data_IF_696020592728
#
_entry.id   IF_696020592728
#
_cell.length_a   1.000
_cell.length_b   1.000
_cell.length_c   1.000
_cell.angle_alpha   90.00
_cell.angle_beta   90.00
_cell.angle_gamma   90.00
#
_symmetry.space_group_name_H-M   'P 1'
#
loop_
_entity.id
_entity.type
_entity.pdbx_description
1 polymer ?
#
# COMPACT_ATOMS: atom_id res chain seq x y z
N UNK A 1 -14.93 -13.61 -18.73
CA UNK A 1 -15.22 -12.44 -18.47
C UNK A 1 -14.29 -11.48 -18.84
N UNK A 2 -14.34 -9.79 -19.54
CA UNK A 2 -13.47 -8.79 -18.96
C UNK A 2 -13.00 -8.52 -17.92
N UNK A 3 -12.08 -8.16 -17.92
CA UNK A 3 -11.48 -7.77 -16.69
C UNK A 3 -11.64 -6.06 -16.05
N UNK A 4 -12.10 -5.75 -14.80
CA UNK A 4 -12.60 -4.69 -14.41
C UNK A 4 -11.13 -4.02 -14.57
N UNK A 5 -11.68 -2.29 -14.76
CA UNK A 5 -10.57 -1.35 -15.30
C UNK A 5 -10.60 -1.17 -13.45
N UNK A 6 -9.47 -0.28 -13.19
CA UNK A 6 -9.36 0.38 -11.69
C UNK A 6 -10.44 0.82 -11.06
N UNK A 7 -11.20 1.61 -11.91
CA UNK A 7 -12.46 3.11 -11.75
C UNK A 7 -13.81 1.55 -11.39
N UNK A 8 -13.89 0.63 -12.11
CA UNK A 8 -14.63 -0.06 -11.49
C UNK A 8 -14.21 -1.03 -10.89
N UNK A 9 -13.01 -1.45 -10.35
CA UNK A 9 -12.90 -1.51 -8.79
C UNK A 9 -13.27 -1.27 -7.42
N UNK A 10 -13.39 0.22 -7.78
CA UNK A 10 -13.38 0.76 -6.76
C UNK A 10 -14.64 1.02 -6.35
N UNK A 11 -15.85 0.62 -7.15
CA UNK A 11 -17.08 0.00 -7.01
C UNK A 11 -18.18 1.86 -6.95
N UNK A 12 -19.12 1.81 -6.56
CA UNK A 12 -20.48 2.92 -6.39
C UNK A 12 -19.63 4.00 -5.16
N UNK A 13 -19.23 3.27 -4.22
CA UNK A 13 -18.33 4.21 -2.83
C UNK A 13 -17.19 4.68 -3.19
N UNK A 14 -16.54 4.22 -4.05
CA UNK A 14 -14.72 4.55 -3.80
C UNK A 14 -15.02 5.85 -4.88
N UNK A 15 -14.13 7.05 -4.65
CA UNK A 15 -13.91 8.45 -5.47
C UNK A 15 -12.54 8.13 -5.79
N UNK A 16 -12.24 7.68 -6.88
CA UNK A 16 -10.68 8.53 -7.18
C UNK A 16 -10.45 9.86 -6.88
N UNK A 17 -9.16 10.39 -6.28
CA UNK A 17 -9.23 12.06 -5.98
C UNK A 17 -7.84 12.22 -6.78
N UNK A 18 -6.81 11.31 -6.55
CA UNK A 18 -5.75 11.62 -7.56
C UNK A 18 -5.01 10.56 -8.50
N UNK A 19 -4.28 10.71 -9.29
CA UNK A 19 -4.00 9.06 -10.07
C UNK A 19 -2.34 9.54 -9.51
N UNK A 20 -2.06 8.07 -10.22
CA UNK A 20 -0.21 7.81 -10.36
C UNK A 20 -0.09 7.05 -11.12
N UNK A 21 1.25 7.15 -11.60
CA UNK A 21 1.72 6.25 -12.73
C UNK A 21 3.06 6.26 -12.09
N UNK A 22 2.98 4.74 -11.74
CA UNK A 22 4.26 3.97 -11.09
C UNK A 22 5.45 3.80 -12.31
N UNK A 23 5.32 3.50 -13.52
CA UNK A 23 5.92 3.31 -14.44
C UNK A 23 6.83 4.47 -14.83
N UNK A 24 6.01 6.09 -14.97
CA UNK A 24 6.91 7.17 -14.64
C UNK A 24 7.67 7.42 -13.69
N UNK A 25 7.59 6.93 -12.55
CA UNK A 25 8.32 6.89 -11.20
C UNK A 25 9.21 6.14 -11.29
N UNK A 26 9.40 4.91 -11.75
CA UNK A 26 10.42 3.87 -11.90
C UNK A 26 11.44 4.29 -13.05
N UNK A 27 11.03 5.21 -13.95
CA UNK A 27 11.25 5.97 -15.16
C UNK A 27 12.79 6.58 -14.76
N UNK A 28 11.66 7.83 -14.01
CA UNK A 28 12.78 9.27 -14.11
C UNK A 28 13.44 8.66 -12.71
N UNK A 29 13.28 8.00 -11.51
CA UNK A 29 14.13 7.87 -10.35
C UNK A 29 15.08 6.76 -10.32
N UNK A 30 14.89 5.70 -11.28
CA UNK A 30 15.69 4.56 -11.66
C UNK A 30 15.60 3.60 -10.42
N UNK A 31 14.26 3.36 -9.77
CA UNK A 31 13.51 2.32 -8.87
C UNK A 31 12.97 1.35 -9.98
N UNK A 32 13.75 0.56 -9.99
CA UNK A 32 13.73 -0.63 -10.74
C UNK A 32 13.28 -1.78 -9.87
N UNK A 33 11.87 -2.50 -10.09
CA UNK A 33 11.19 -3.59 -9.04
C UNK A 33 11.22 -3.24 -7.57
N UNK A 34 10.16 -2.75 -6.92
CA UNK A 34 10.05 -2.27 -5.65
C UNK A 34 9.59 -0.95 -5.44
N UNK A 35 9.33 -0.02 -6.64
CA UNK A 35 8.73 1.38 -6.48
C UNK A 35 7.27 1.48 -5.86
N UNK A 36 6.68 0.10 -5.93
CA UNK A 36 5.29 0.51 -4.83
C UNK A 36 5.49 0.21 -3.69
N UNK A 37 6.36 -0.19 -2.85
CA UNK A 37 6.61 -0.07 -1.07
C UNK A 37 7.34 1.60 -1.38
N UNK A 38 8.15 1.76 -2.05
CA UNK A 38 9.18 3.27 -2.27
C UNK A 38 7.99 4.30 -1.67
N UNK A 39 6.83 4.25 -3.23
CA UNK A 39 5.88 5.26 -3.15
C UNK A 39 4.88 5.13 -1.85
N UNK A 40 4.84 4.26 -1.61
CA UNK A 40 3.76 3.98 -0.29
C UNK A 40 4.76 4.39 0.71
N UNK A 41 6.05 4.43 1.11
CA UNK A 41 6.57 5.36 2.21
C UNK A 41 6.66 6.61 1.92
N UNK A 42 7.16 6.98 0.63
CA UNK A 42 6.97 8.47 0.48
C UNK A 42 6.00 9.09 1.32
N UNK A 43 4.73 8.68 0.21
CA UNK A 43 3.39 9.03 0.67
C UNK A 43 2.61 9.09 1.74
N UNK A 44 3.09 7.86 2.72
CA UNK A 44 2.50 8.15 4.46
C UNK A 44 4.04 9.05 5.03
N UNK A 45 4.45 9.16 4.68
CA UNK A 45 5.92 10.31 5.46
C UNK A 45 5.64 11.77 4.92
N UNK A 46 4.94 11.79 3.43
CA UNK A 46 4.63 13.23 2.99
C UNK A 46 2.95 13.56 3.91
N UNK A 47 2.19 13.26 4.23
CA UNK A 47 1.10 12.84 4.85
C UNK A 47 1.25 13.47 6.17
N UNK A 48 2.18 12.35 7.26
CA UNK A 48 2.52 12.80 8.69
C UNK A 48 3.85 13.95 8.52
N UNK A 49 4.77 13.88 7.89
CA UNK A 49 5.92 14.81 7.99
C UNK A 49 5.69 16.11 7.96
N UNK A 50 4.44 16.38 6.71
CA UNK A 50 4.36 17.46 5.71
C UNK A 50 5.12 17.40 4.84
N UNK A 51 6.62 17.06 4.68
CA UNK A 51 7.33 16.59 3.74
C UNK A 51 8.13 15.45 3.30
N UNK A 52 7.50 15.50 1.89
CA UNK A 52 8.56 14.59 0.86
C UNK A 52 9.82 13.56 0.95
N UNK A 53 9.99 12.85 0.92
CA UNK A 53 11.37 12.00 0.89
C UNK A 53 11.98 13.04 -0.45
N UNK A 54 13.29 13.36 -0.25
CA UNK A 54 13.78 13.52 -1.48
C UNK A 54 14.19 12.68 -2.54
N UNK A 55 14.75 12.66 -3.31
CA UNK A 55 14.77 12.10 -5.07
C UNK A 55 15.95 10.79 -4.00
N UNK A 56 17.15 11.74 -3.53
CA UNK A 56 18.22 10.61 -2.98
C UNK A 56 18.09 9.78 -1.85
N UNK A 57 16.79 9.67 -0.74
CA UNK A 57 16.17 9.02 -0.16
C UNK A 57 15.35 7.83 -0.53
N UNK A 58 14.77 8.47 -1.50
CA UNK A 58 13.61 7.81 -2.61
C UNK A 58 14.60 6.16 -3.52
N UNK A 59 15.60 6.35 -4.01
CA UNK A 59 16.34 5.69 -4.38
C UNK A 59 17.14 4.78 -3.07
N UNK A 60 17.58 5.28 -2.06
CA UNK A 60 17.82 4.37 -0.90
C UNK A 60 17.11 3.83 -0.23
N UNK A 61 16.02 4.03 -0.36
CA UNK A 61 14.92 2.99 0.19
C UNK A 61 14.29 2.42 -0.93
N UNK A 62 14.41 2.52 -2.30
CA UNK A 62 14.18 1.19 -3.45
C UNK A 62 15.20 0.38 -3.57
N UNK A 63 16.71 0.75 -3.15
CA UNK A 63 17.94 -0.09 -2.88
C UNK A 63 17.37 -0.67 -1.56
N UNK A 64 17.02 -0.66 -0.57
CA UNK A 64 16.96 -1.33 0.28
C UNK A 64 15.70 -2.52 0.12
N UNK A 65 14.60 -2.10 -0.72
CA UNK A 65 13.49 -2.40 -0.83
C UNK A 65 13.73 -3.98 -1.48
N UNK A 66 15.13 -3.84 -2.67
CA UNK A 66 15.49 -4.61 -3.08
C UNK A 66 16.50 -5.62 -2.69
N UNK A 67 17.50 -5.34 -1.76
CA UNK A 67 17.53 -5.88 -1.34
C UNK A 67 17.80 -7.01 -0.10
N UNK A 68 16.26 -6.73 -0.02
CA UNK A 68 15.71 -7.74 1.22
C UNK A 68 14.65 -7.83 0.87
N UNK A 69 14.31 -7.88 -0.76
CA UNK A 69 13.50 -8.69 -0.78
C UNK A 69 12.13 -8.25 -0.78
N UNK A 70 11.54 -7.13 -1.02
CA UNK A 70 10.65 -6.41 -0.53
C UNK A 70 10.30 -6.38 0.72
N UNK A 71 10.56 -6.60 1.97
CA UNK A 71 10.52 -6.91 2.96
C UNK A 71 10.55 -5.29 3.51
N UNK A 72 9.59 -4.73 4.53
CA UNK A 72 9.97 -3.57 5.54
C UNK A 72 11.20 -3.98 6.42
N UNK A 73 11.77 -3.47 6.39
CA UNK A 73 13.61 -3.53 7.27
C UNK A 73 13.87 -2.82 7.71
N UNK A 74 14.54 -3.21 9.27
CA UNK A 74 15.14 -2.20 9.93
C UNK A 74 15.47 -0.86 9.73
N UNK A 75 16.03 -0.96 8.30
CA UNK A 75 16.41 0.26 7.77
C UNK A 75 15.26 1.39 7.40
N UNK A 76 14.20 0.76 6.75
CA UNK A 76 13.05 1.43 6.32
C UNK A 76 12.22 1.67 7.43
N UNK A 77 12.33 1.08 8.71
CA UNK A 77 11.47 1.32 9.65
C UNK A 77 12.17 2.77 10.69
N UNK A 78 13.42 2.11 10.67
CA UNK A 78 14.27 3.52 11.39
C UNK A 78 14.13 4.98 10.10
N UNK A 79 14.12 4.77 8.91
CA UNK A 79 13.41 6.12 8.02
C UNK A 79 12.12 6.22 8.28
N UNK A 80 11.60 5.63 8.73
CA UNK A 80 10.14 5.79 8.56
C UNK A 80 10.03 6.35 10.32
N UNK A 81 10.92 6.13 11.51
CA UNK A 81 10.79 6.51 12.56
C UNK A 81 11.66 8.15 12.64
N UNK A 82 12.71 8.04 12.07
CA UNK A 82 13.41 9.31 11.56
C UNK A 82 12.58 10.86 11.13
N UNK A 83 10.90 10.28 10.93
CA UNK A 83 10.29 11.34 10.31
C UNK A 83 8.80 11.24 11.29
N UNK A 84 9.18 10.80 12.44
CA UNK A 84 7.60 11.03 13.58
C UNK A 84 6.77 9.52 13.18
N UNK A 85 7.38 8.77 12.90
CA UNK A 85 6.28 7.57 12.05
C UNK A 85 6.77 6.51 13.13
N UNK A 86 5.97 6.08 14.08
CA UNK A 86 6.34 4.53 14.61
C UNK A 86 5.64 3.38 13.82
N UNK A 87 6.07 2.33 13.37
CA UNK A 87 5.66 1.08 13.62
C UNK A 87 5.26 0.23 14.62
N UNK A 88 3.90 0.37 14.78
CA UNK A 88 3.12 -0.29 16.06
C UNK A 88 2.17 -1.53 16.37
N UNK A 89 2.59 -2.77 15.24
CA UNK A 89 2.06 -3.86 14.95
C UNK A 89 2.74 -4.49 13.39
N UNK A 90 2.31 -5.73 13.17
CA UNK A 90 2.70 -6.20 11.89
C UNK A 90 1.99 -7.16 12.33
N UNK A 91 1.30 -7.80 10.62
CA UNK A 91 0.27 -9.53 10.68
C UNK A 91 0.87 -9.69 9.68
N UNK A 92 0.87 -11.12 9.93
CA UNK A 92 1.00 -12.09 8.37
C UNK A 92 0.04 -13.06 8.37
N UNK A 93 0.42 -13.28 7.04
CA UNK A 93 -1.41 -13.70 6.83
C UNK A 93 -0.93 -14.60 5.21
N UNK A 94 -2.32 -15.04 4.65
CA UNK A 94 -2.91 -15.47 3.02
C UNK A 94 -4.02 -15.17 3.49
N UNK A 95 -4.03 -14.24 2.07
CA UNK A 95 -5.11 -13.47 1.72
C UNK A 95 -6.11 -14.33 0.73
N UNK A 96 -7.17 -14.85 0.87
CA UNK A 96 -8.44 -15.22 -0.09
C UNK A 96 -8.89 -14.19 -0.84
N UNK A 97 -9.88 -14.55 -1.73
CA UNK A 97 -10.52 -13.42 -1.95
C UNK A 97 -11.01 -12.92 -1.61
N UNK A 98 -12.44 -14.29 -0.94
CA UNK A 98 -13.53 -14.57 0.16
C UNK A 98 -13.31 -14.07 1.25
N UNK A 99 -11.85 -14.51 2.20
CA UNK A 99 -11.80 -13.80 2.92
C UNK A 99 -10.83 -12.52 3.75
N UNK A 100 -11.69 -11.44 2.75
CA UNK A 100 -11.09 -9.63 3.80
C UNK A 100 -11.34 -9.78 4.98
N UNK A 101 -10.57 -10.39 6.27
CA UNK A 101 -10.75 -9.76 7.44
C UNK A 101 -10.97 -8.38 7.36
N UNK A 102 -12.07 -7.72 7.36
CA UNK A 102 -12.45 -6.63 7.78
C UNK A 102 -12.22 -6.05 9.49
N UNK A 103 -11.63 -7.04 9.87
CA UNK A 103 -11.39 -6.98 11.55
C UNK A 103 -9.95 -6.15 11.84
N UNK A 104 -9.08 -6.50 10.64
CA UNK A 104 -7.59 -6.03 10.95
C UNK A 104 -7.66 -4.55 10.85
N UNK A 105 -8.51 -3.91 10.07
CA UNK A 105 -8.71 -2.10 9.83
C UNK A 105 -10.03 -1.60 10.59
N UNK A 106 -10.65 -2.60 11.07
CA UNK A 106 -12.35 -1.80 11.70
C UNK A 106 -11.63 -1.54 13.35
N UNK A 107 -10.84 -2.64 13.93
CA UNK A 107 -10.42 -2.51 14.97
C UNK A 107 -9.83 -1.26 16.20
N UNK A 108 -9.71 -0.31 15.26
CA UNK A 108 -8.63 0.36 15.54
C UNK A 108 -9.52 2.19 15.52
N UNK A 109 -9.50 2.83 16.35
CA UNK A 109 -10.40 4.04 16.36
C UNK A 109 -9.09 5.03 16.27
N UNK A 110 -7.83 5.03 16.11
CA UNK A 110 -6.57 6.22 15.84
C UNK A 110 -6.17 6.04 14.53
N UNK A 111 -5.85 7.18 14.21
CA UNK A 111 -5.06 7.48 13.63
C UNK A 111 -3.69 6.80 13.14
N UNK A 112 -4.20 5.76 12.02
CA UNK A 112 -2.97 4.57 11.42
C UNK A 112 -2.74 4.54 10.06
N UNK A 113 -1.77 4.31 9.74
CA UNK A 113 -1.26 4.28 8.59
C UNK A 113 -0.99 2.72 8.25
N UNK A 114 -1.50 1.70 7.35
CA UNK A 114 -1.56 0.31 7.10
C UNK A 114 -0.76 0.44 5.67
N UNK A 115 0.45 0.17 5.61
CA UNK A 115 1.50 -0.39 4.77
C UNK A 115 0.95 -1.79 4.28
N UNK A 116 0.68 -2.11 3.22
CA UNK A 116 0.33 -3.82 2.75
C UNK A 116 1.31 -4.40 2.29
N UNK A 117 1.80 -5.14 2.28
CA UNK A 117 2.47 -5.61 1.07
C UNK A 117 1.83 -7.44 0.85
N UNK A 118 1.79 -7.19 -0.20
CA UNK A 118 1.42 -8.44 -1.23
C UNK A 118 2.20 -8.98 -2.34
N UNK A 119 2.19 -10.51 -2.20
CA UNK A 119 3.55 -11.56 -2.88
C UNK A 119 2.67 -12.25 -3.42
N UNK A 120 3.40 -12.90 -5.14
CA UNK A 120 2.69 -14.06 -5.62
C UNK A 120 3.29 -15.63 -4.60
N UNK A 121 2.16 -16.57 -4.73
CA UNK A 121 2.79 -18.03 -4.16
C UNK A 121 4.11 -18.27 -3.99
N UNK A 122 4.51 -18.05 -5.55
CA UNK A 122 6.25 -17.58 -5.85
C UNK A 122 7.21 -16.91 -5.11
N UNK A 123 6.32 -15.97 -4.35
CA UNK A 123 7.28 -14.56 -4.20
C UNK A 123 8.11 -13.69 -5.01
N UNK A 124 7.83 -14.40 -6.31
CA UNK A 124 8.58 -13.63 -7.24
C UNK A 124 8.67 -12.28 -7.84
N UNK A 125 7.17 -11.89 -7.70
CA UNK A 125 6.12 -10.43 -7.49
C UNK A 125 5.39 -10.32 -6.17
N UNK A 126 5.47 -9.20 -6.17
CA UNK A 126 5.07 -8.36 -4.99
C UNK A 126 4.49 -7.10 -5.29
N UNK A 127 3.58 -6.76 -4.61
CA UNK A 127 3.06 -5.19 -4.82
C UNK A 127 2.75 -4.80 -3.19
N UNK A 128 2.37 -3.29 -3.09
CA UNK A 128 2.22 -2.55 -1.98
C UNK A 128 1.14 -1.73 -2.24
N UNK A 129 0.63 -1.57 -1.06
CA UNK A 129 -0.85 -0.65 -1.32
C UNK A 129 -0.31 0.10 0.58
N UNK A 130 -1.51 1.45 0.21
CA UNK A 130 -1.28 2.00 1.70
C UNK A 130 -2.63 2.57 1.89
N UNK A 131 -2.93 2.00 2.93
CA UNK A 131 -4.64 2.71 3.31
C UNK A 131 -4.26 3.50 4.53
N UNK A 132 -5.00 4.46 4.73
CA UNK A 132 -4.94 5.31 5.68
C UNK A 132 -6.26 6.15 5.71
N UNK A 133 -6.70 6.74 7.43
CA UNK A 133 -7.91 7.28 7.69
C UNK A 133 -7.72 8.61 7.12
N UNK A 134 -8.58 9.27 6.73
CA UNK A 134 -8.61 10.97 6.26
C UNK A 134 -9.99 11.61 7.19
N UNK A 135 -9.87 12.39 8.10
CA UNK A 135 -11.19 12.73 8.42
C UNK A 135 -11.86 11.29 8.95
N UNK A 136 -13.39 11.18 8.45
CA UNK A 136 -14.04 10.30 9.08
C UNK A 136 -13.78 9.12 7.57
N UNK A 137 -13.37 9.33 6.67
CA UNK A 137 -13.25 8.40 5.45
C UNK A 137 -12.20 7.41 5.32
N UNK A 138 -12.48 6.51 4.44
CA UNK A 138 -10.88 5.43 4.25
C UNK A 138 -9.92 5.93 3.42
N UNK A 139 -8.95 5.86 2.81
CA UNK A 139 -8.10 6.30 1.55
C UNK A 139 -7.48 5.29 1.12
N UNK A 140 -7.61 4.77 0.20
CA UNK A 140 -6.75 3.70 -0.26
C UNK A 140 -6.16 4.08 -1.35
N UNK A 141 -4.37 4.37 -1.17
CA UNK A 141 -3.28 4.14 -2.07
C UNK A 141 -2.77 3.28 -2.77
N UNK A 142 -2.85 2.99 -4.23
CA UNK A 142 -2.26 2.08 -5.03
C UNK A 142 -1.06 3.07 -5.93
N UNK A 143 0.08 2.77 -5.72
CA UNK A 143 1.08 3.52 -6.05
C UNK A 143 0.93 3.38 -8.12
N UNK A 144 0.14 2.27 -8.66
CA UNK A 144 -0.01 1.97 -10.28
C UNK A 144 -1.39 2.94 -10.48
N UNK A 145 -2.47 3.29 -9.39
CA UNK A 145 -3.29 4.37 -10.28
C UNK A 145 -3.97 5.37 -9.18
N UNK A 146 -3.18 5.71 -8.07
CA UNK A 146 -3.43 6.50 -7.43
C UNK A 146 -4.37 6.56 -6.00
N UNK A 147 -4.68 7.66 -5.34
CA UNK A 147 -5.58 7.36 -4.05
C UNK A 147 -7.10 7.60 -4.16
N UNK A 148 -7.69 6.68 -4.06
CA UNK A 148 -9.12 6.64 -3.93
C UNK A 148 -9.83 6.71 -2.37
N UNK A 149 -11.18 7.40 -2.48
CA UNK A 149 -11.76 7.46 -0.71
C UNK A 149 -12.91 7.00 -0.60
N UNK A 150 -13.06 6.48 0.18
CA UNK A 150 -13.96 5.05 0.53
C UNK A 150 -14.80 5.74 1.61
N UNK A 151 -15.86 5.88 1.98
CA UNK A 151 -16.67 6.31 3.32
C UNK A 151 -16.87 4.76 4.18
N UNK A 152 -16.57 3.70 3.98
CA UNK A 152 -15.82 2.89 5.46
C UNK A 152 -14.84 2.24 4.86
N UNK A 153 -14.58 1.59 6.13
CA UNK A 153 -13.30 0.73 6.04
C UNK A 153 -13.64 -0.47 4.66
N UNK A 154 -15.18 -1.03 5.23
CA UNK A 154 -15.95 -2.35 4.37
C UNK A 154 -15.45 -2.01 3.14
N UNK A 155 -15.65 -0.63 2.28
CA UNK A 155 -16.07 -0.44 0.79
C UNK A 155 -14.15 -0.37 0.28
N UNK A 156 -13.34 0.07 1.22
CA UNK A 156 -11.98 -0.02 0.84
C UNK A 156 -11.50 -0.92 0.57
N UNK A 157 -11.87 -2.33 1.90
CA UNK A 157 -11.39 -3.52 1.77
C UNK A 157 -11.96 -4.62 0.39
N UNK A 158 -13.29 -4.17 0.17
CA UNK A 158 -13.91 -4.53 -1.42
C UNK A 158 -13.24 -4.39 -2.24
N UNK A 159 -12.64 -2.86 -2.59
CA UNK A 159 -12.26 -2.38 -3.46
C UNK A 159 -10.66 -3.33 -3.51
N UNK A 160 -9.96 -2.83 -2.63
CA UNK A 160 -8.56 -3.76 -2.61
C UNK A 160 -8.43 -5.48 -3.28
N UNK A 161 -10.17 -6.04 -2.60
CA UNK A 161 -10.49 -7.56 -3.04
C UNK A 161 -10.56 -7.72 -5.09
N UNK A 162 -11.37 -6.58 -5.49
CA UNK A 162 -11.58 -6.42 -7.25
C UNK A 162 -10.26 -6.42 -7.34
N UNK A 163 -9.40 -4.85 -6.74
CA UNK A 163 -8.27 -4.69 -7.69
C UNK A 163 -7.10 -6.06 -7.72
N UNK A 164 -7.39 -6.68 -6.40
CA UNK A 164 -6.13 -7.96 -6.76
C UNK A 164 -6.98 -8.90 -7.92
N UNK A 165 -8.22 -9.37 -7.68
CA UNK A 165 -8.67 -9.96 -8.48
C UNK A 165 -8.42 -9.90 -10.22
N UNK A 166 -8.48 -8.43 -10.66
CA UNK A 166 -8.53 -8.18 -11.54
C UNK A 166 -7.83 -7.45 -12.28
N UNK A 167 -6.82 -6.97 -11.65
CA UNK A 167 -6.04 -6.09 -12.18
C UNK A 167 -4.17 -6.80 -11.39
N UNK A 168 -3.96 -7.65 -10.60
CA UNK A 168 -3.36 -8.33 -10.73
C UNK A 168 -3.57 -9.55 -10.55
N UNK A 169 -3.81 -10.38 -11.16
CA UNK A 169 -4.66 -11.90 -11.39
C UNK A 169 -2.97 -12.87 -11.23
N UNK A 170 -1.93 -12.46 -11.19
CA UNK A 170 -1.10 -13.40 -11.59
C UNK A 170 -0.60 -13.69 -9.88
N UNK A 171 -1.08 -12.83 -8.68
CA UNK A 171 -1.27 -13.50 -7.59
C UNK A 171 -1.46 -14.40 -7.12
N UNK A 172 -2.67 -15.27 -8.21
CA UNK A 172 -3.81 -15.81 -7.61
C UNK A 172 -4.84 -15.57 -6.75
N UNK A 173 -5.93 -16.35 -6.61
CA UNK A 173 -6.48 -16.69 -5.44
C UNK A 173 -5.96 -16.37 -3.64
N UNK A 174 -4.92 -17.30 -3.65
CA UNK A 174 -4.61 -17.52 -2.66
C UNK A 174 -3.17 -17.00 -2.39
N UNK A 175 -2.75 -15.63 -1.60
CA UNK A 175 -1.87 -14.70 -1.87
C UNK A 175 -1.39 -14.68 -0.73
N UNK A 176 0.61 -14.65 -0.06
CA UNK A 176 0.83 -13.68 1.41
C UNK A 176 0.63 -12.34 1.20
N UNK A 177 0.34 -11.88 2.61
CA UNK A 177 0.53 -11.17 2.50
C UNK A 177 1.02 -10.34 4.12
N UNK A 178 1.99 -9.31 4.06
CA UNK A 178 1.96 -8.62 5.32
C UNK A 178 1.66 -7.41 5.40
N UNK A 179 1.13 -6.63 6.89
CA UNK A 179 0.22 -5.87 6.99
C UNK A 179 1.28 -4.86 8.32
N UNK A 180 2.24 -3.69 7.71
CA UNK A 180 2.68 -2.92 8.84
C UNK A 180 1.91 -2.03 9.43
N UNK A 181 0.93 -1.84 10.28
CA UNK A 181 0.76 -0.71 11.18
C UNK A 181 1.46 0.45 11.49
N UNK A 182 1.45 1.35 11.44
CA UNK A 182 1.96 3.12 11.56
C UNK A 182 1.15 3.45 12.09
N UNK A 183 2.01 4.38 13.03
CA UNK A 183 1.15 5.59 13.72
C UNK A 183 2.16 6.55 13.95
N UNK A 184 1.46 7.85 13.72
CA UNK A 184 2.23 8.95 14.18
C UNK A 184 2.54 8.93 15.83
N UNK A 185 3.65 9.93 15.80
CA UNK A 185 4.32 9.92 17.67
C UNK A 185 3.14 10.78 17.94
#
# INVERSE_FOLDING_TARGET
>A
MPRLSFLECLGTTGQLISSTDQAFVENHIYVNNGACNTMCVQKMCGLVAGKLPSAKEMLEIGQWVREEHGKCTERISEFIESRGIRQVAEYKGRWTYDELYAGTFIQHSGSYYYLIGLFNTARSEGHALLVYKVEEKWALYDPNFGTALFPTAGGCLLAIKRIMKNLYPSFGPFFPFVIWRYSPW
#
